data_IF_908826671567
#
_entry.id   IF_908826671567
#
_cell.length_a   1.000
_cell.length_b   1.000
_cell.length_c   1.000
_cell.angle_alpha   90.00
_cell.angle_beta   90.00
_cell.angle_gamma   90.00
#
_symmetry.space_group_name_H-M   'P 1'
#
loop_
_entity.id
_entity.type
_entity.pdbx_description
1 polymer ?
#
# COMPACT_ATOMS: atom_id res chain seq x y z
N UNK A 1 0.06 28.57 -9.47
CA UNK A 1 -1.74 28.28 -7.75
C UNK A 1 -1.92 26.85 -8.43
N UNK A 2 -0.64 25.44 -8.20
CA UNK A 2 -1.16 24.23 -8.72
C UNK A 2 -2.06 23.77 -7.43
N UNK A 3 -2.74 22.69 -8.23
CA UNK A 3 -3.40 21.65 -7.37
C UNK A 3 -3.06 21.52 -6.26
N UNK A 4 -3.40 20.90 -5.43
CA UNK A 4 -2.41 19.89 -4.12
C UNK A 4 -2.88 18.49 -4.63
N UNK A 5 -1.63 17.96 -4.89
CA UNK A 5 -1.88 16.63 -5.31
C UNK A 5 -1.05 15.94 -4.19
N UNK A 6 -1.69 15.15 -3.62
CA UNK A 6 -0.91 14.35 -2.34
C UNK A 6 -0.69 12.43 -2.72
N UNK A 7 0.71 11.74 -2.91
CA UNK A 7 0.64 10.74 -3.51
C UNK A 7 0.91 9.64 -1.69
N UNK A 8 0.15 8.63 -1.66
CA UNK A 8 -0.06 8.12 -0.58
C UNK A 8 0.42 6.68 -1.07
N UNK A 9 1.25 5.88 0.03
CA UNK A 9 1.25 4.68 -0.59
C UNK A 9 0.29 3.49 0.74
N UNK A 10 -0.38 2.67 0.17
CA UNK A 10 -0.95 2.32 0.35
C UNK A 10 -0.60 0.17 0.35
N UNK A 11 -0.60 -0.54 1.35
CA UNK A 11 -0.32 -1.96 1.68
C UNK A 11 -1.22 -2.59 1.92
N UNK A 12 -1.63 -3.92 1.43
CA UNK A 12 -2.24 -4.50 1.63
C UNK A 12 -2.31 -6.25 1.49
N UNK A 13 -2.66 -7.16 2.62
CA UNK A 13 -2.39 -8.66 2.59
C UNK A 13 -3.91 -9.14 2.86
N UNK A 14 -3.41 -10.63 2.09
CA UNK A 14 -4.85 -11.40 2.71
C UNK A 14 -4.65 -12.91 2.14
N UNK A 15 -5.46 -13.69 1.83
CA UNK A 15 -5.89 -15.11 2.07
C UNK A 15 -5.44 -15.24 0.70
N UNK A 16 -5.16 -14.07 -0.67
CA UNK A 16 -4.44 -14.56 -1.94
C UNK A 16 -3.07 -14.49 -1.74
N UNK A 17 -2.36 -15.07 -0.53
CA UNK A 17 -0.93 -15.03 -0.08
C UNK A 17 -0.38 -13.66 -1.03
N UNK A 18 -0.43 -12.48 -0.80
CA UNK A 18 -0.17 -11.32 -1.93
C UNK A 18 0.46 -10.84 -0.88
N UNK A 19 1.43 -9.61 -0.85
CA UNK A 19 1.07 -8.32 -0.37
C UNK A 19 1.27 -7.35 -1.73
N UNK A 20 0.11 -6.56 -2.07
CA UNK A 20 0.02 -5.68 -2.65
C UNK A 20 0.22 -4.32 -2.46
N UNK A 21 0.59 -3.16 -2.74
CA UNK A 21 1.28 -1.98 -2.91
C UNK A 21 0.68 -1.05 -4.25
N UNK A 22 -0.29 0.11 -3.55
CA UNK A 22 -1.32 0.64 -3.64
C UNK A 22 -0.77 2.16 -3.98
N UNK A 23 -1.02 2.63 -4.97
CA UNK A 23 -0.27 4.46 -5.28
C UNK A 23 -1.89 4.48 -4.86
N UNK A 24 -1.79 5.58 -3.76
CA UNK A 24 -3.50 6.45 -3.80
C UNK A 24 -3.17 7.99 -4.19
N UNK A 25 -3.54 8.22 -5.21
CA UNK A 25 -2.96 9.80 -5.69
C UNK A 25 -4.51 10.39 -5.47
N UNK A 26 -4.36 11.27 -4.00
CA UNK A 26 -5.61 12.69 -3.74
C UNK A 26 -5.21 13.73 -4.24
N UNK A 27 -6.24 14.21 -5.01
CA UNK A 27 -6.32 15.65 -5.82
C UNK A 27 -7.57 16.43 -5.52
N UNK A 28 -7.11 17.49 -4.92
CA UNK A 28 -8.13 18.35 -3.97
C UNK A 28 -8.17 19.37 -5.38
N UNK A 29 -9.62 19.60 -5.62
CA UNK A 29 -9.91 20.42 -6.62
C UNK A 29 -10.10 21.85 -5.50
N UNK A 30 -9.99 23.14 -5.75
CA UNK A 30 -10.16 23.73 -5.49
C UNK A 30 -10.82 24.96 -5.31
N UNK A 31 -11.59 24.66 -4.44
CA UNK A 31 -13.18 25.23 -4.39
C UNK A 31 -14.24 24.42 -3.94
N UNK A 32 -14.53 23.08 -3.34
CA UNK A 32 -15.03 22.52 -3.21
C UNK A 32 -14.59 21.30 -1.73
N UNK A 33 -15.18 21.91 -0.37
CA UNK A 33 -14.88 20.82 0.62
C UNK A 33 -14.98 20.06 0.49
N UNK A 34 -15.69 18.85 -0.45
CA UNK A 34 -15.92 17.29 -0.58
C UNK A 34 -15.91 17.00 -1.66
N UNK A 35 -15.26 17.96 -2.96
CA UNK A 35 -14.49 17.04 -3.85
C UNK A 35 -13.60 16.86 -3.89
N UNK A 36 -12.95 16.01 -2.91
CA UNK A 36 -11.51 15.10 -3.14
C UNK A 36 -11.64 14.04 -4.07
N UNK A 37 -10.86 14.17 -5.42
CA UNK A 37 -10.79 12.52 -5.95
C UNK A 37 -9.79 12.13 -5.86
N UNK A 38 -9.83 10.67 -5.25
CA UNK A 38 -9.08 9.98 -5.04
C UNK A 38 -8.92 8.63 -5.96
N UNK A 39 -8.00 8.83 -6.55
CA UNK A 39 -7.13 7.57 -7.30
C UNK A 39 -6.82 6.87 -6.99
N UNK A 40 -7.16 5.17 -6.89
CA UNK A 40 -5.59 4.12 -6.35
C UNK A 40 -5.77 3.40 -7.72
N UNK A 41 -4.62 3.23 -7.62
CA UNK A 41 -3.77 1.98 -8.86
C UNK A 41 -3.08 0.98 -8.34
N UNK A 42 -2.99 0.01 -8.32
CA UNK A 42 -1.93 -1.23 -8.14
C UNK A 42 -0.86 -0.96 -8.74
N UNK A 43 0.52 -0.77 -7.83
CA UNK A 43 1.54 -0.49 -7.83
C UNK A 43 2.63 -1.09 -8.30
N UNK A 44 2.47 -2.28 -7.34
CA UNK A 44 3.65 -3.47 -7.29
C UNK A 44 2.74 -4.90 -6.55
N UNK A 45 2.95 -6.05 -7.48
CA UNK A 45 2.55 -7.32 -6.09
C UNK A 45 4.02 -8.35 -5.74
N UNK A 46 4.28 -8.36 -4.35
CA UNK A 46 4.94 -9.22 -3.95
C UNK A 46 4.25 -10.92 -3.62
N UNK A 47 5.33 -11.31 -4.21
CA UNK A 47 5.01 -12.90 -4.28
C UNK A 47 6.36 -13.72 -3.87
N UNK A 48 5.82 -14.49 -2.15
CA UNK A 48 6.55 -15.03 -1.99
C UNK A 48 6.20 -15.88 -0.84
N UNK A 49 4.92 -15.47 -0.30
CA UNK A 49 4.37 -16.41 1.09
C UNK A 49 3.85 -17.55 0.01
N UNK A 50 3.70 -18.61 0.86
CA UNK A 50 2.61 -19.77 0.08
C UNK A 50 1.17 -19.72 0.85
N UNK A 51 1.75 -19.36 2.24
CA UNK A 51 0.11 -19.32 2.47
C UNK A 51 -0.30 -18.02 2.63
N UNK A 52 -1.83 -18.11 3.36
CA UNK A 52 -2.37 -16.68 3.97
C UNK A 52 -1.66 -15.58 4.45
N UNK A 53 -1.78 -14.41 4.36
CA UNK A 53 -0.45 -13.71 5.20
C UNK A 53 -1.79 -13.11 6.45
N UNK A 54 -1.19 -13.28 7.26
CA UNK A 54 -1.95 -12.22 8.57
C UNK A 54 -1.48 -10.69 9.32
N UNK A 55 -0.49 -10.01 8.53
CA UNK A 55 -0.36 -8.99 8.93
C UNK A 55 0.75 -8.55 7.79
N UNK A 56 0.65 -6.76 7.46
CA UNK A 56 1.74 -6.64 6.70
C UNK A 56 2.01 -5.17 7.48
N UNK A 57 3.15 -4.45 7.40
CA UNK A 57 3.36 -3.18 8.05
C UNK A 57 4.60 -2.79 7.75
N UNK A 58 4.17 -1.42 7.36
CA UNK A 58 5.50 -0.44 7.09
C UNK A 58 6.44 -0.10 8.04
N UNK A 59 7.95 0.14 8.01
CA UNK A 59 8.51 0.58 9.20
C UNK A 59 8.38 2.42 8.78
N UNK A 60 8.52 2.58 10.51
CA UNK A 60 8.36 4.09 10.34
C UNK A 60 9.37 5.26 9.32
N UNK A 61 10.26 4.45 8.47
CA UNK A 61 11.15 5.42 8.21
C UNK A 61 10.41 4.75 6.09
N UNK A 62 9.54 4.20 6.50
CA UNK A 62 9.30 3.93 4.51
C UNK A 62 9.77 2.83 3.68
N UNK A 63 11.39 2.63 4.55
CA UNK A 63 12.26 2.28 3.55
C UNK A 63 11.61 0.42 3.41
N UNK A 64 10.99 -0.20 4.48
CA UNK A 64 10.74 -1.41 4.25
C UNK A 64 9.41 -2.08 4.72
N UNK A 65 9.02 -3.01 4.05
CA UNK A 65 7.83 -3.25 4.47
C UNK A 65 7.86 -4.93 5.02
N UNK A 66 7.41 -4.96 6.20
CA UNK A 66 7.37 -6.61 6.78
C UNK A 66 5.99 -7.49 6.52
N UNK A 67 5.46 -8.13 6.12
CA UNK A 67 4.80 -9.28 5.98
C UNK A 67 4.74 -10.76 7.06
N UNK A 68 3.93 -11.16 7.07
CA UNK A 68 4.02 -12.77 8.54
C UNK A 68 2.97 -13.05 7.76
N UNK A 69 2.60 -14.39 7.76
CA UNK A 69 1.69 -15.45 7.08
C UNK A 69 1.85 -16.97 7.81
N UNK A 70 0.95 -17.52 7.35
CA UNK A 70 0.40 -19.03 8.14
C UNK A 70 1.31 -19.94 7.31
N UNK A 71 2.56 -19.72 6.29
CA UNK A 71 3.74 -20.48 5.80
C UNK A 71 4.11 -20.43 6.70
N UNK A 72 4.63 -19.62 8.19
CA UNK A 72 5.48 -19.76 9.26
C UNK A 72 6.51 -18.56 8.73
N UNK A 73 6.87 -17.85 8.19
CA UNK A 73 7.76 -17.16 7.29
C UNK A 73 7.16 -15.56 7.74
N UNK A 74 8.14 -14.79 7.54
CA UNK A 74 8.17 -13.07 7.94
C UNK A 74 9.25 -12.89 6.83
N UNK A 75 8.70 -11.96 5.97
CA UNK A 75 9.19 -11.45 4.73
C UNK A 75 9.65 -10.13 4.56
N UNK A 76 10.99 -9.29 4.53
CA UNK A 76 10.83 -8.07 4.61
C UNK A 76 11.19 -7.84 2.85
N UNK A 77 10.42 -6.39 3.06
CA UNK A 77 10.60 -6.36 1.62
C UNK A 77 11.28 -4.90 1.24
N UNK A 78 12.24 -4.23 0.44
CA UNK A 78 12.34 -3.32 0.61
C UNK A 78 11.59 -1.80 -0.38
N UNK A 79 11.52 -1.28 -0.57
CA UNK A 79 10.13 -0.52 -1.07
C UNK A 79 10.58 0.75 -2.02
#
# INVERSE_FOLDING_TARGET
NEPLEKLYQLVTCGNDHLVKIWDVRVVQGKGDFNAATAAISLSRVLEKHSSALTCVRFSSNGAYIASSGLDKTVVVWET
#
